data_IF_776227271433
#
_entry.id   IF_776227271433
#
_cell.length_a   1.000
_cell.length_b   1.000
_cell.length_c   1.000
_cell.angle_alpha   90.00
_cell.angle_beta   90.00
_cell.angle_gamma   90.00
#
_symmetry.space_group_name_H-M   'P 1'
#
loop_
_entity.id
_entity.type
_entity.pdbx_description
1 polymer ?
#
# COMPACT_ATOMS: atom_id res chain seq x y z
N UNK A 1 -12.86 16.55 -19.83
CA UNK A 1 -13.25 15.70 -18.98
C UNK A 1 -12.90 15.51 -17.42
N UNK A 2 -13.97 15.18 -16.27
CA UNK A 2 -13.62 15.21 -15.07
C UNK A 2 -12.43 14.73 -14.43
N UNK A 3 -11.98 15.56 -13.38
CA UNK A 3 -10.38 15.38 -13.08
C UNK A 3 -10.66 13.73 -12.23
N UNK A 4 -11.69 12.96 -11.58
CA UNK A 4 -12.01 11.83 -11.40
C UNK A 4 -11.97 10.60 -12.64
N UNK A 5 -12.18 11.20 -14.01
CA UNK A 5 -12.11 9.51 -14.64
C UNK A 5 -10.74 10.24 -14.93
N UNK A 6 -9.71 11.16 -15.10
CA UNK A 6 -8.51 10.64 -15.17
C UNK A 6 -7.44 10.08 -14.37
N UNK A 7 -7.85 10.47 -13.04
CA UNK A 7 -7.22 9.87 -11.92
C UNK A 7 -7.75 8.32 -11.87
N UNK A 8 -8.60 7.68 -11.90
CA UNK A 8 -9.40 6.41 -12.53
C UNK A 8 -8.48 5.86 -13.65
N UNK A 9 -8.17 6.47 -15.06
CA UNK A 9 -7.58 6.27 -15.85
C UNK A 9 -5.75 5.79 -15.57
N UNK A 10 -5.51 7.02 -14.70
CA UNK A 10 -4.02 7.03 -14.74
C UNK A 10 -3.27 6.18 -12.80
N UNK A 11 -4.22 5.73 -12.11
CA UNK A 11 -3.97 4.90 -11.33
C UNK A 11 -4.14 3.57 -11.80
N UNK A 12 -5.28 3.32 -12.25
CA UNK A 12 -5.08 1.89 -12.94
C UNK A 12 -5.16 0.84 -11.69
N UNK A 13 -6.00 1.32 -10.48
CA UNK A 13 -5.61 0.24 -9.67
C UNK A 13 -7.23 -0.49 -9.32
N UNK A 14 -6.46 -1.95 -9.12
CA UNK A 14 -7.63 -3.40 -9.18
C UNK A 14 -8.51 -3.05 -7.63
N UNK A 15 -9.69 -2.77 -8.45
CA UNK A 15 -11.50 -3.00 -7.58
C UNK A 15 -10.87 -1.60 -6.71
N UNK A 16 -10.86 -0.54 -7.20
CA UNK A 16 -10.93 1.31 -6.83
C UNK A 16 -11.65 2.04 -7.83
N UNK A 17 -12.29 2.78 -7.14
CA UNK A 17 -12.82 3.67 -8.42
C UNK A 17 -12.56 5.22 -7.32
N UNK A 18 -12.21 6.37 -7.93
CA UNK A 18 -11.55 7.94 -7.56
C UNK A 18 -12.91 8.37 -7.51
N UNK A 19 -13.58 8.91 -6.64
CA UNK A 19 -15.21 9.56 -6.07
C UNK A 19 -14.81 11.04 -6.14
N UNK A 20 -13.80 11.75 -5.68
CA UNK A 20 -13.28 12.85 -5.33
C UNK A 20 -11.97 13.15 -5.47
N UNK A 21 -11.41 14.63 -5.98
CA UNK A 21 -10.35 15.06 -5.90
C UNK A 21 -10.15 16.08 -4.99
N UNK A 22 -9.27 16.26 -4.19
CA UNK A 22 -8.86 17.98 -3.41
C UNK A 22 -7.54 18.21 -3.37
N UNK A 23 -7.12 19.10 -3.74
CA UNK A 23 -5.97 19.74 -3.76
C UNK A 23 -5.93 20.46 -3.03
N UNK A 24 -4.49 20.54 -2.15
CA UNK A 24 -4.13 21.40 -1.02
C UNK A 24 -2.82 22.15 -1.29
N UNK A 25 -2.29 22.64 -0.82
CA UNK A 25 -1.22 23.41 -0.82
C UNK A 25 0.16 22.43 -1.49
N UNK A 26 0.20 21.02 -0.87
CA UNK A 26 1.05 20.46 -1.53
C UNK A 26 1.14 18.68 -1.03
N UNK A 27 -0.34 18.69 -1.43
CA UNK A 27 -1.14 17.12 -1.65
C UNK A 27 -2.47 17.17 -2.27
N UNK A 28 -2.54 16.25 -2.92
CA UNK A 28 -3.38 15.74 -3.64
C UNK A 28 -4.15 14.13 -2.91
N UNK A 29 -5.45 14.63 -2.66
CA UNK A 29 -6.20 13.82 -2.10
C UNK A 29 -7.23 13.18 -2.60
N UNK A 30 -7.14 12.10 -3.04
CA UNK A 30 -8.32 10.69 -4.04
C UNK A 30 -9.02 10.21 -2.95
N UNK A 31 -10.32 10.96 -3.00
CA UNK A 31 -11.30 10.13 -2.07
C UNK A 31 -11.43 9.26 -3.21
N UNK A 32 -11.60 7.55 -2.50
CA UNK A 32 -11.30 6.10 -3.52
C UNK A 32 -12.62 5.48 -2.62
N UNK A 33 -13.29 4.37 -3.54
CA UNK A 33 -14.05 3.41 -3.04
C UNK A 33 -14.29 2.45 -3.89
N UNK A 34 -14.08 1.07 -2.96
CA UNK A 34 -14.08 -0.18 -3.16
C UNK A 34 -14.88 -0.39 -4.02
N UNK A 35 -14.63 -0.65 -5.42
CA UNK A 35 -15.79 -1.71 -6.35
C UNK A 35 -16.31 -2.85 -6.20
N UNK A 36 -15.85 -3.71 -5.13
CA UNK A 36 -16.44 -5.21 -4.94
C UNK A 36 -17.32 -5.14 -4.09
N UNK A 37 -18.56 -5.24 -4.36
CA UNK A 37 -19.54 -5.45 -3.57
C UNK A 37 -19.42 -6.59 -2.38
N UNK A 38 -19.08 -7.78 -2.43
CA UNK A 38 -19.07 -8.83 -1.97
C UNK A 38 -17.40 -8.83 -0.67
N UNK A 39 -17.59 -9.29 0.22
CA UNK A 39 -16.71 -9.01 1.54
C UNK A 39 -16.42 -10.91 1.48
N UNK A 40 -14.87 -10.83 1.49
CA UNK A 40 -14.58 -12.41 1.51
C UNK A 40 -13.44 -12.85 2.99
N UNK A 41 -13.81 -13.85 3.87
CA UNK A 41 -13.18 -14.11 4.62
C UNK A 41 -12.46 -15.07 4.36
N UNK A 42 -11.12 -15.16 4.70
CA UNK A 42 -10.04 -16.54 4.35
C UNK A 42 -10.21 -17.75 4.44
N UNK A 43 -11.64 -18.13 5.29
CA UNK A 43 -11.64 -19.49 5.06
C UNK A 43 -12.60 -19.78 4.07
N UNK A 44 -12.93 -18.75 3.15
CA UNK A 44 -13.85 -18.99 1.87
C UNK A 44 -14.84 -18.82 2.13
N UNK A 45 -15.77 -18.48 2.94
CA UNK A 45 -16.99 -17.51 3.41
C UNK A 45 -17.07 -16.12 2.77
N UNK A 46 -18.27 -15.85 2.51
CA UNK A 46 -18.21 -14.58 1.50
C UNK A 46 -20.03 -14.22 1.83
N UNK A 47 -19.59 -12.63 2.20
CA UNK A 47 -20.98 -12.00 2.35
C UNK A 47 -21.12 -10.31 2.37
N UNK A 48 -22.55 -9.70 1.59
CA UNK A 48 -22.60 -8.43 1.32
C UNK A 48 -22.88 -7.56 3.07
N UNK A 49 -22.81 -8.29 4.39
CA UNK A 49 -23.48 -7.45 5.35
C UNK A 49 -21.74 -6.87 5.96
N UNK A 50 -22.13 -5.99 6.27
CA UNK A 50 -20.99 -5.17 6.92
C UNK A 50 -21.21 -5.01 8.24
N UNK A 51 -20.00 -5.13 9.18
CA UNK A 51 -20.20 -5.65 10.49
C UNK A 51 -19.37 -4.46 11.08
N UNK A 52 -18.46 -3.56 10.49
CA UNK A 52 -18.43 -1.72 10.77
C UNK A 52 -17.10 -1.49 9.77
N UNK A 53 -17.49 -0.14 10.07
CA UNK A 53 -16.35 0.37 8.70
C UNK A 53 -15.66 1.81 9.63
N UNK A 54 -14.41 2.07 8.47
CA UNK A 54 -13.78 2.89 9.17
C UNK A 54 -12.91 3.86 7.59
N UNK A 55 -12.76 5.37 7.95
CA UNK A 55 -12.03 5.69 6.74
C UNK A 55 -10.43 5.18 7.10
N UNK A 56 -9.82 4.90 5.84
CA UNK A 56 -8.13 5.17 6.18
C UNK A 56 -7.66 5.58 4.91
N UNK A 57 -6.25 6.24 5.13
CA UNK A 57 -5.76 6.68 4.47
C UNK A 57 -4.07 5.40 3.73
N UNK A 58 -3.71 5.90 2.72
CA UNK A 58 -2.99 5.73 2.20
C UNK A 58 -1.65 6.38 1.32
N UNK A 59 -0.53 6.51 1.74
CA UNK A 59 0.26 7.20 0.63
C UNK A 59 0.56 6.83 -0.77
N UNK A 60 0.83 7.38 -1.63
CA UNK A 60 0.44 6.98 -3.36
C UNK A 60 1.59 7.66 -3.60
N UNK A 61 2.10 7.27 -5.08
CA UNK A 61 3.04 7.87 -5.85
C UNK A 61 3.02 9.17 -6.07
N UNK A 62 3.95 10.20 -5.84
CA UNK A 62 3.47 11.62 -5.95
C UNK A 62 3.03 11.96 -7.91
N UNK A 63 1.75 12.71 -7.57
CA UNK A 63 1.71 13.04 -8.73
C UNK A 63 1.79 14.77 -8.88
N UNK A 64 2.47 15.42 -10.46
CA UNK A 64 2.78 16.25 -10.48
C UNK A 64 3.53 16.87 -8.94
N UNK A 65 4.62 16.69 -8.86
CA UNK A 65 5.24 16.70 -7.25
C UNK A 65 4.42 17.33 -5.95
N UNK A 66 3.24 16.72 -6.19
CA UNK A 66 2.20 17.03 -5.01
C UNK A 66 2.45 15.75 -3.91
N UNK A 67 2.08 15.51 -2.87
CA UNK A 67 1.69 14.02 -1.99
C UNK A 67 0.84 13.68 -2.62
N UNK A 68 0.29 12.09 -2.57
CA UNK A 68 -1.20 11.82 -3.11
C UNK A 68 -1.22 10.78 -2.24
N UNK A 69 -2.55 11.33 -1.60
CA UNK A 69 -3.19 9.94 -0.57
C UNK A 69 -4.43 9.57 -1.02
N UNK A 70 -4.35 8.90 -0.89
CA UNK A 70 -5.94 7.64 -1.43
C UNK A 70 -6.47 7.87 0.13
N UNK A 71 -7.78 8.23 0.09
CA UNK A 71 -8.50 8.42 1.29
C UNK A 71 -9.54 7.41 1.36
N UNK A 72 -10.25 6.58 1.80
CA UNK A 72 -11.52 5.51 1.68
C UNK A 72 -11.63 4.99 2.92
N UNK A 73 -13.20 4.30 2.15
CA UNK A 73 -13.70 3.53 3.64
C UNK A 73 -13.29 1.99 3.03
N UNK A 74 -12.79 1.78 4.33
CA UNK A 74 -12.43 0.22 4.58
C UNK A 74 -13.57 -0.55 5.54
N UNK A 75 -14.35 -2.09 4.96
CA UNK A 75 -15.51 -2.10 5.44
C UNK A 75 -15.05 -3.28 6.36
N UNK A 76 -15.39 -3.88 7.49
CA UNK A 76 -15.00 -5.35 8.30
C UNK A 76 -16.48 -6.26 8.54
N UNK A 77 -16.39 -7.41 7.81
CA UNK A 77 -17.37 -8.47 8.15
C UNK A 77 -17.07 -9.18 9.33
N UNK A 78 -17.97 -10.02 9.64
CA UNK A 78 -18.49 -10.70 11.00
C UNK A 78 -18.47 -12.23 10.05
N UNK A 79 -17.80 -13.37 10.16
CA UNK A 79 -17.98 -14.57 9.62
C UNK A 79 -18.63 -15.52 9.83
N UNK A 80 -19.35 -15.69 9.86
CA UNK A 80 -20.80 -16.76 10.28
C UNK A 80 -19.94 -18.28 10.36
N UNK A 81 -18.87 -18.82 9.80
CA UNK A 81 -17.84 -19.94 9.93
C UNK A 81 -16.85 -19.76 11.02
N UNK A 82 -16.26 -19.03 11.01
CA UNK A 82 -15.07 -19.06 11.61
C UNK A 82 -14.87 -17.68 12.95
N UNK A 83 -16.50 -17.39 12.97
CA UNK A 83 -16.69 -16.37 14.17
C UNK A 83 -15.59 -15.40 14.69
N UNK A 84 -15.08 -14.72 13.58
CA UNK A 84 -13.90 -14.02 13.55
C UNK A 84 -14.22 -12.73 12.87
N UNK A 85 -14.39 -11.40 12.95
CA UNK A 85 -14.37 -10.23 12.32
C UNK A 85 -12.57 -9.75 11.44
N UNK A 86 -13.40 -9.85 10.38
CA UNK A 86 -12.33 -9.85 9.14
C UNK A 86 -11.88 -8.50 8.25
N UNK A 87 -10.88 -7.82 8.52
CA UNK A 87 -11.22 -6.64 7.28
C UNK A 87 -10.93 -6.99 6.27
N UNK A 88 -11.64 -6.55 5.24
CA UNK A 88 -12.16 -6.34 3.77
C UNK A 88 -10.24 -6.49 3.01
N UNK A 89 -10.15 -7.33 1.77
CA UNK A 89 -8.71 -7.41 1.28
C UNK A 89 -8.88 -5.45 0.51
N UNK A 90 -7.62 -5.40 0.67
CA UNK A 90 -7.36 -3.96 -0.75
C UNK A 90 -6.18 -4.37 -1.06
N UNK A 91 -6.92 -4.41 -2.53
CA UNK A 91 -5.32 -4.93 -3.60
C UNK A 91 -4.27 -4.43 -3.68
N UNK A 92 -4.59 -2.73 -3.54
CA UNK A 92 -3.53 -1.19 -4.11
C UNK A 92 -2.79 -0.86 -1.94
N UNK A 93 -2.78 -2.18 -1.34
CA UNK A 93 -2.05 -1.93 -0.29
C UNK A 93 -1.66 -3.29 0.47
N UNK A 94 -0.38 -3.87 1.09
CA UNK A 94 -0.67 -4.56 2.18
C UNK A 94 -1.05 -4.76 3.09
N UNK A 95 -1.81 -5.76 4.05
CA UNK A 95 -2.43 -5.92 5.31
C UNK A 95 -1.57 -4.49 6.10
N UNK A 96 -2.66 -4.04 6.98
CA UNK A 96 -2.09 -3.01 7.92
C UNK A 96 -1.25 -1.53 7.24
N UNK A 97 -0.93 -1.72 6.03
CA UNK A 97 0.28 -0.70 5.22
C UNK A 97 -0.83 0.59 5.40
N UNK A 98 0.17 1.76 5.44
CA UNK A 98 0.16 3.24 5.08
C UNK A 98 0.36 3.60 3.88
N UNK A 99 1.01 2.72 3.10
CA UNK A 99 1.30 3.09 1.66
C UNK A 99 0.85 2.02 0.87
N UNK A 100 0.98 3.08 -0.49
CA UNK A 100 0.25 1.75 -1.49
C UNK A 100 1.25 0.73 -1.94
N UNK A 101 1.23 -0.34 -2.72
CA UNK A 101 2.20 -1.32 -2.73
C UNK A 101 3.25 -0.70 -3.91
N UNK A 102 2.48 0.40 -4.74
CA UNK A 102 3.71 1.03 -5.30
C UNK A 102 4.25 1.75 -4.95
N UNK A 103 4.09 2.40 -3.77
CA UNK A 103 5.16 3.70 -3.08
C UNK A 103 6.29 2.47 -2.58
N UNK A 104 5.53 1.59 -1.60
CA UNK A 104 6.60 0.30 -1.09
C UNK A 104 7.72 0.21 -2.15
N UNK A 105 7.12 -0.49 -3.12
CA UNK A 105 8.10 -0.76 -4.52
C UNK A 105 9.10 0.28 -4.65
N UNK A 106 8.65 1.69 -4.92
CA UNK A 106 9.78 2.91 -5.14
C UNK A 106 10.50 2.76 -4.26
N UNK A 107 9.97 2.77 -2.55
CA UNK A 107 10.75 2.82 -1.76
C UNK A 107 12.19 2.04 -1.54
N UNK A 108 11.55 0.31 -1.42
CA UNK A 108 12.59 -0.31 -1.76
C UNK A 108 13.63 -0.62 -3.15
N UNK A 109 13.22 0.38 -4.07
CA UNK A 109 13.95 0.32 -5.67
C UNK A 109 15.04 1.18 -5.40
N UNK A 110 14.77 2.46 -4.64
CA UNK A 110 15.26 3.69 -3.94
C UNK A 110 16.70 3.19 -3.37
N UNK A 111 16.07 2.72 -2.37
CA UNK A 111 17.12 1.86 -1.23
C UNK A 111 18.19 1.06 -1.99
N UNK A 112 17.81 0.70 -2.97
CA UNK A 112 18.82 -0.13 -3.62
C UNK A 112 20.08 0.39 -4.33
N UNK A 113 19.80 1.71 -4.39
CA UNK A 113 20.83 2.93 -5.20
C UNK A 113 21.19 3.97 -4.34
N UNK A 114 20.39 4.05 -3.11
CA UNK A 114 20.80 5.44 -2.29
C UNK A 114 20.85 5.41 -1.10
N UNK A 115 21.57 6.03 0.05
CA UNK A 115 21.28 5.85 1.44
C UNK A 115 19.58 6.15 2.36
N UNK A 116 19.39 5.84 3.39
CA UNK A 116 17.99 5.53 3.12
C UNK A 116 17.43 7.12 3.78
N UNK A 117 18.21 8.05 4.35
CA UNK A 117 18.38 9.36 4.40
C UNK A 117 18.29 10.54 3.43
N UNK A 118 18.61 9.78 2.07
CA UNK A 118 18.68 10.50 0.57
C UNK A 118 16.99 9.95 0.23
N UNK A 119 16.84 8.56 0.82
CA UNK A 119 15.59 8.13 0.00
C UNK A 119 14.26 8.57 1.06
N UNK A 120 14.57 9.09 2.65
CA UNK A 120 13.67 9.33 3.02
C UNK A 120 13.24 11.20 2.84
N UNK A 121 14.34 11.72 3.05
CA UNK A 121 14.04 13.37 2.05
C UNK A 121 13.20 13.57 0.84
N UNK A 122 13.94 12.56 -0.31
CA UNK A 122 13.42 12.59 -1.54
C UNK A 122 12.20 12.28 -1.55
N UNK A 123 11.92 11.03 -0.89
CA UNK A 123 10.15 10.56 -0.72
C UNK A 123 9.51 11.35 0.27
N UNK A 124 9.70 11.95 0.53
CA UNK A 124 9.19 12.99 1.83
C UNK A 124 8.45 12.55 2.94
N UNK A 125 9.28 11.00 3.57
CA UNK A 125 8.62 10.21 4.72
C UNK A 125 9.74 10.26 5.75
N UNK A 126 9.81 9.46 6.49
CA UNK A 126 10.57 9.64 7.59
C UNK A 126 11.40 8.12 7.73
N UNK A 127 12.62 8.37 8.21
CA UNK A 127 13.78 7.10 8.06
C UNK A 127 12.97 5.80 8.86
N UNK A 128 11.91 6.01 9.58
CA UNK A 128 11.78 5.07 10.08
C UNK A 128 11.06 3.82 9.10
N UNK A 129 9.99 4.79 8.59
CA UNK A 129 9.19 4.75 7.80
C UNK A 129 9.83 4.26 6.73
N UNK A 130 11.08 4.45 5.72
CA UNK A 130 11.56 3.55 4.61
C UNK A 130 12.04 2.55 4.95
N UNK A 131 13.01 1.95 6.52
CA UNK A 131 13.12 1.21 7.14
C UNK A 131 12.04 -0.04 7.30
N UNK A 132 11.02 0.07 7.72
CA UNK A 132 9.35 -0.57 8.06
C UNK A 132 9.42 -0.91 6.59
N UNK A 133 9.57 -0.02 5.37
CA UNK A 133 9.10 -0.53 4.01
C UNK A 133 9.50 -1.31 3.48
N UNK A 134 11.21 -1.10 3.79
CA UNK A 134 12.11 -2.05 3.09
C UNK A 134 11.84 -3.20 3.59
N UNK A 135 12.03 -3.44 5.10
CA UNK A 135 11.63 -4.97 6.09
C UNK A 135 10.74 -5.83 5.32
N UNK A 136 9.15 -5.36 5.29
CA UNK A 136 8.24 -5.34 4.99
C UNK A 136 8.32 -6.12 3.00
N UNK A 137 8.86 -5.46 2.41
CA UNK A 137 8.93 -5.44 0.84
C UNK A 137 10.30 -6.97 1.13
N UNK A 138 11.26 -7.04 1.59
CA UNK A 138 12.50 -7.61 1.80
C UNK A 138 11.57 -9.11 2.38
N UNK A 139 11.09 -8.84 3.80
CA UNK A 139 10.41 -10.39 3.97
C UNK A 139 9.48 -11.07 2.54
N UNK A 140 8.57 -10.32 2.24
CA UNK A 140 7.64 -10.69 0.83
C UNK A 140 7.88 -11.14 -0.84
N UNK A 141 9.09 -10.53 -0.74
CA UNK A 141 10.09 -10.90 -1.64
C UNK A 141 11.63 -12.04 -1.88
N UNK A 142 11.66 -12.30 -0.49
CA UNK A 142 13.26 -12.44 -0.20
C UNK A 142 12.65 -14.10 0.60
N UNK A 143 12.94 -15.02 -0.29
CA UNK A 143 13.02 -16.25 0.52
C UNK A 143 14.31 -16.82 0.80
N UNK A 144 14.12 -17.86 2.03
CA UNK A 144 15.18 -18.31 2.22
C UNK A 144 16.20 -19.48 1.38
N UNK A 145 15.17 -19.84 0.27
CA UNK A 145 15.71 -20.42 -1.18
C UNK A 145 16.91 -19.76 -1.82
N UNK A 146 16.99 -18.48 -1.43
CA UNK A 146 17.82 -17.46 -2.32
C UNK A 146 19.79 -17.96 -1.85
N UNK A 147 19.67 -18.56 -0.08
CA UNK A 147 21.05 -19.13 0.20
C UNK A 147 20.84 -20.50 -0.24
N UNK A 148 20.10 -21.16 -0.88
CA UNK A 148 20.33 -22.75 -0.89
C UNK A 148 21.40 -22.97 -2.03
N UNK A 149 22.62 -23.52 -2.06
CA UNK A 149 24.36 -23.44 -2.57
C UNK A 149 24.93 -22.48 -2.18
N UNK A 150 25.12 -21.45 -1.67
CA UNK A 150 25.99 -20.87 -1.19
C UNK A 150 26.98 -21.13 -0.11
N UNK A 151 27.66 -21.25 -1.12
CA UNK A 151 29.06 -22.21 -0.34
C UNK A 151 29.92 -20.70 0.20
N UNK A 152 29.99 -19.64 0.11
CA UNK A 152 30.79 -18.32 0.50
C UNK A 152 30.13 -17.37 0.77
N UNK A 153 30.27 -16.64 1.71
CA UNK A 153 30.05 -15.40 2.04
C UNK A 153 30.68 -14.13 2.33
N UNK A 154 30.85 -12.98 1.37
CA UNK A 154 31.79 -12.10 1.61
C UNK A 154 31.61 -11.03 2.28
N UNK A 155 31.58 -10.22 3.41
CA UNK A 155 31.61 -9.25 3.87
C UNK A 155 31.88 -8.05 3.69
N UNK A 156 31.76 -7.06 3.52
CA UNK A 156 32.66 -5.83 2.79
C UNK A 156 32.25 -4.46 4.29
N UNK A 157 33.03 -4.04 4.91
CA UNK A 157 32.86 -3.04 5.70
C UNK A 157 32.73 -2.04 4.79
N UNK A 158 31.93 -1.08 4.68
CA UNK A 158 32.23 0.43 3.58
C UNK A 158 31.77 1.42 5.26
N UNK A 159 33.48 1.89 5.55
CA UNK A 159 33.67 2.88 5.83
C UNK A 159 33.21 4.14 5.50
#
# INVERSE_FOLDING_TARGET
MRATTSFNKMLALPALTVTGVTVGNNTVTLDIRHTRPLLRCPCGWSTRAVHSRSIRQWRHLDCFGLKTVLQGEIRRLACGVCDRVVTEDTPWARPRARHTIAFEQLVAWWTQRSDRTTVATALRVDWETVTTIVDRVVAEQLTDARFDGLTRLGVDEIS
#
